data_IF_417818753371
#
_entry.id   IF_417818753371
#
_cell.length_a   1.000
_cell.length_b   1.000
_cell.length_c   1.000
_cell.angle_alpha   90.00
_cell.angle_beta   90.00
_cell.angle_gamma   90.00
#
_symmetry.space_group_name_H-M   'P 1'
#
loop_
_entity.id
_entity.type
_entity.pdbx_description
1 polymer ?
#
# COMPACT_ATOMS: atom_id res chain seq x y z
N UNK A 1 8.50 -47.36 33.47
CA UNK A 1 7.90 -46.02 33.80
C UNK A 1 9.22 -45.51 33.63
N UNK A 2 9.76 -44.23 32.79
CA UNK A 2 8.44 -43.31 32.21
C UNK A 2 9.05 -42.94 30.81
N UNK A 3 8.57 -42.79 29.84
CA UNK A 3 8.51 -42.59 28.64
C UNK A 3 8.64 -40.72 28.64
N UNK A 4 10.00 -40.31 28.50
CA UNK A 4 9.85 -38.73 28.57
C UNK A 4 9.70 -38.45 26.47
N UNK A 5 9.23 -38.95 25.92
CA UNK A 5 8.68 -37.77 24.46
C UNK A 5 8.72 -36.17 24.38
N UNK A 6 9.90 -35.69 24.24
CA UNK A 6 9.66 -34.28 24.13
C UNK A 6 8.88 -33.74 22.89
N UNK A 7 8.09 -33.29 23.05
CA UNK A 7 7.30 -32.73 22.03
C UNK A 7 7.83 -31.55 21.28
N UNK A 8 7.87 -31.73 19.97
CA UNK A 8 8.05 -30.83 18.87
C UNK A 8 7.22 -29.40 19.24
N UNK A 9 7.58 -28.39 19.92
CA UNK A 9 7.18 -27.63 19.90
C UNK A 9 6.96 -26.23 18.81
N UNK A 10 5.15 -26.22 18.95
CA UNK A 10 4.42 -25.78 17.10
C UNK A 10 6.09 -24.02 17.32
N UNK A 11 6.06 -23.55 16.50
CA UNK A 11 6.62 -22.54 16.75
C UNK A 11 5.69 -21.59 15.49
N UNK A 12 5.28 -20.31 15.97
CA UNK A 12 4.44 -19.73 14.87
C UNK A 12 5.48 -19.14 14.10
N UNK A 13 4.35 -18.67 12.59
CA UNK A 13 5.58 -18.23 11.52
C UNK A 13 5.45 -16.92 12.06
N UNK A 14 5.18 -16.32 12.53
CA UNK A 14 5.66 -14.88 13.13
C UNK A 14 6.95 -14.81 13.76
N UNK A 15 7.23 -15.54 15.01
CA UNK A 15 8.66 -15.54 15.97
C UNK A 15 8.99 -16.38 15.00
N UNK A 16 9.12 -16.85 14.00
CA UNK A 16 10.19 -17.69 13.15
C UNK A 16 10.68 -16.32 12.26
N UNK A 17 9.83 -15.49 11.75
CA UNK A 17 10.17 -14.28 10.89
C UNK A 17 11.07 -13.26 11.98
N UNK A 18 10.51 -13.52 13.78
CA UNK A 18 11.35 -12.64 14.26
C UNK A 18 12.56 -12.50 14.51
N UNK A 19 12.53 -13.97 14.75
CA UNK A 19 14.06 -14.86 15.18
C UNK A 19 14.69 -14.55 13.91
N UNK A 20 14.51 -14.66 12.75
CA UNK A 20 15.15 -14.74 11.41
C UNK A 20 15.44 -13.22 11.25
N UNK A 21 14.53 -12.24 11.59
CA UNK A 21 14.88 -10.40 11.32
C UNK A 21 15.99 -10.84 12.51
N UNK A 22 15.88 -10.74 13.85
CA UNK A 22 17.25 -10.96 14.54
C UNK A 22 18.74 -11.15 14.28
N UNK A 23 18.93 -11.58 13.02
CA UNK A 23 20.00 -12.31 12.62
C UNK A 23 20.61 -11.31 11.54
N UNK A 24 21.83 -10.27 11.87
CA UNK A 24 22.12 -9.19 10.87
C UNK A 24 22.10 -9.43 9.61
N UNK A 25 22.87 -10.88 9.30
CA UNK A 25 23.11 -10.97 7.93
C UNK A 25 21.29 -11.17 6.96
N UNK A 26 21.07 -11.81 7.58
CA UNK A 26 19.19 -11.98 7.02
C UNK A 26 18.84 -10.80 7.10
N UNK A 27 18.58 -10.19 8.36
CA UNK A 27 18.09 -8.34 8.18
C UNK A 27 18.96 -7.73 6.85
N UNK A 28 20.08 -7.63 7.09
CA UNK A 28 20.39 -7.09 5.35
C UNK A 28 20.31 -7.81 4.13
N UNK A 29 20.15 -8.42 4.20
CA UNK A 29 19.65 -9.01 2.91
C UNK A 29 18.12 -9.04 2.57
N UNK A 30 17.53 -9.21 3.59
CA UNK A 30 16.16 -8.35 3.55
C UNK A 30 16.11 -6.91 2.87
N UNK A 31 16.80 -6.71 3.18
CA UNK A 31 17.01 -5.10 3.45
C UNK A 31 17.29 -4.98 1.72
N UNK A 32 18.23 -5.42 0.89
CA UNK A 32 18.43 -5.56 0.10
C UNK A 32 17.78 -6.09 -0.98
N UNK A 33 17.15 -7.32 -0.97
CA UNK A 33 16.07 -7.87 -1.58
C UNK A 33 14.73 -6.85 -1.26
N UNK A 34 14.06 -6.37 -0.13
CA UNK A 34 13.33 -5.06 -0.20
C UNK A 34 13.70 -3.77 -1.23
N UNK A 35 15.03 -3.66 -1.36
CA UNK A 35 15.49 -2.59 -1.99
C UNK A 35 15.54 -2.67 -3.53
N UNK A 36 15.83 -4.33 -3.56
CA UNK A 36 16.10 -4.89 -5.35
C UNK A 36 14.33 -4.84 -6.14
N UNK A 37 13.49 -4.83 -4.98
CA UNK A 37 12.50 -5.46 -5.08
C UNK A 37 11.30 -4.34 -5.46
N UNK A 38 11.55 -3.51 -4.80
CA UNK A 38 11.37 -1.70 -4.88
C UNK A 38 11.59 -0.96 -6.05
N UNK A 39 12.28 -1.41 -6.74
CA UNK A 39 12.68 -0.69 -8.45
C UNK A 39 12.26 -1.36 -9.31
N UNK A 40 11.95 -2.98 -9.30
CA UNK A 40 11.62 -3.51 -10.55
C UNK A 40 10.11 -3.62 -11.74
N UNK A 41 9.24 -2.80 -10.92
CA UNK A 41 7.63 -2.95 -11.03
C UNK A 41 6.89 -1.54 -10.76
N UNK A 42 7.68 -0.09 -10.41
CA UNK A 42 7.80 1.01 -10.13
C UNK A 42 6.98 1.31 -11.45
N UNK A 43 5.89 1.73 -12.11
CA UNK A 43 5.25 2.50 -12.36
C UNK A 43 4.98 4.11 -12.21
N UNK A 44 6.47 5.06 -12.38
CA UNK A 44 6.27 6.27 -11.87
C UNK A 44 4.77 7.22 -12.81
N UNK A 45 3.88 7.96 -11.79
CA UNK A 45 2.40 8.39 -12.19
C UNK A 45 3.08 9.24 -11.37
N UNK A 46 2.77 10.57 -12.30
CA UNK A 46 2.81 11.77 -11.76
C UNK A 46 1.45 12.60 -11.39
N UNK A 47 0.03 12.71 -12.24
CA UNK A 47 -0.88 12.78 -11.74
C UNK A 47 -2.34 11.50 -11.19
N UNK A 48 -2.89 11.68 -10.84
CA UNK A 48 -4.14 11.05 -10.41
C UNK A 48 -5.40 10.55 -11.85
N UNK A 49 -5.00 11.13 -12.98
CA UNK A 49 -5.51 10.63 -14.16
C UNK A 49 -4.59 9.49 -14.91
N UNK A 50 -2.90 9.54 -13.89
CA UNK A 50 -2.46 8.70 -14.79
C UNK A 50 -2.89 7.32 -14.03
N UNK A 51 -2.84 7.35 -12.45
CA UNK A 51 -3.19 6.32 -11.97
C UNK A 51 -4.70 5.38 -12.85
N UNK A 52 -5.36 6.52 -12.73
CA UNK A 52 -6.49 5.45 -13.91
C UNK A 52 -6.14 4.83 -15.27
N UNK A 53 -5.63 5.84 -15.85
CA UNK A 53 -4.70 5.28 -17.21
C UNK A 53 -4.20 4.23 -16.99
N UNK A 54 -3.30 3.87 -15.45
CA UNK A 54 -2.92 2.52 -15.53
C UNK A 54 -3.32 1.44 -15.49
N UNK A 55 -4.57 1.94 -14.50
CA UNK A 55 -6.09 0.76 -14.28
C UNK A 55 -6.50 0.64 -15.56
N UNK A 56 -6.17 1.10 -16.62
CA UNK A 56 -7.11 1.24 -18.17
C UNK A 56 -8.55 1.61 -18.13
N UNK A 57 -8.89 2.45 -17.05
CA UNK A 57 -10.11 3.14 -17.07
C UNK A 57 -10.26 4.12 -17.42
N UNK A 58 -11.91 4.57 -17.81
CA UNK A 58 -12.16 6.36 -18.50
C UNK A 58 -12.29 6.52 -16.97
N UNK A 59 -12.61 8.01 -17.20
CA UNK A 59 -13.00 8.97 -16.05
C UNK A 59 -14.63 8.76 -16.26
N UNK A 60 -15.14 8.18 -16.85
CA UNK A 60 -16.86 7.64 -16.54
C UNK A 60 -16.72 6.01 -16.04
N UNK A 61 -15.27 5.55 -15.74
CA UNK A 61 -15.77 4.38 -14.97
C UNK A 61 -15.56 4.65 -13.70
N UNK A 62 -14.26 4.90 -13.10
CA UNK A 62 -14.55 6.24 -11.98
C UNK A 62 -15.48 6.57 -11.39
N UNK A 63 -16.09 7.40 -12.43
CA UNK A 63 -17.30 8.21 -12.15
C UNK A 63 -18.52 7.58 -11.42
N UNK A 64 -18.66 5.92 -12.29
CA UNK A 64 -19.63 5.16 -11.99
C UNK A 64 -19.19 4.43 -10.36
N UNK A 65 -17.94 4.74 -10.20
CA UNK A 65 -17.93 3.37 -8.69
C UNK A 65 -17.71 4.59 -7.54
N UNK A 66 -17.64 5.99 -7.78
CA UNK A 66 -17.70 6.85 -6.73
C UNK A 66 -18.94 7.33 -7.21
N UNK A 67 -20.35 6.68 -7.93
CA UNK A 67 -21.57 7.42 -8.03
C UNK A 67 -21.90 9.11 -8.28
N UNK A 68 -20.58 9.66 -8.85
CA UNK A 68 -20.63 10.57 -9.39
C UNK A 68 -21.02 10.85 -10.79
N UNK A 69 -21.02 12.04 -11.32
CA UNK A 69 -21.06 12.48 -12.47
C UNK A 69 -19.50 12.75 -13.60
N UNK A 70 -18.78 12.33 -14.20
CA UNK A 70 -17.64 12.49 -15.12
C UNK A 70 -17.00 13.59 -14.96
N UNK A 71 -17.85 14.60 -15.02
CA UNK A 71 -17.47 16.32 -15.07
C UNK A 71 -16.88 16.45 -13.67
N UNK A 72 -17.28 16.07 -12.42
CA UNK A 72 -16.69 15.93 -11.25
C UNK A 72 -15.49 14.59 -11.02
N UNK A 73 -14.97 13.72 -11.57
CA UNK A 73 -13.93 13.12 -11.55
C UNK A 73 -12.78 14.26 -12.88
N UNK A 74 -13.38 14.51 -13.76
CA UNK A 74 -12.79 15.42 -14.22
C UNK A 74 -12.04 17.04 -13.45
N UNK A 75 -12.71 17.66 -12.78
CA UNK A 75 -12.24 18.37 -11.52
C UNK A 75 -11.81 18.02 -10.73
N UNK A 76 -11.97 16.27 -9.83
CA UNK A 76 -10.99 15.91 -8.81
C UNK A 76 -9.29 15.75 -9.70
N UNK A 77 -9.62 15.29 -11.18
CA UNK A 77 -8.26 15.41 -11.08
C UNK A 77 -7.48 16.91 -11.46
N UNK A 78 -7.94 17.68 -11.94
CA UNK A 78 -7.36 19.15 -12.12
C UNK A 78 -7.13 19.82 -10.72
N UNK A 79 -7.41 19.34 -9.53
CA UNK A 79 -7.68 20.07 -8.64
C UNK A 79 -5.93 19.74 -7.86
N UNK A 80 -5.79 21.04 -7.14
CA UNK A 80 -4.27 20.82 -6.55
C UNK A 80 -4.27 20.72 -5.21
N UNK A 81 -5.75 20.43 -4.24
CA UNK A 81 -6.05 20.50 -3.11
C UNK A 81 -7.35 19.49 -2.81
N UNK A 82 -6.92 18.56 -1.99
CA UNK A 82 -8.08 17.19 -1.78
C UNK A 82 -8.09 16.76 -0.61
N UNK A 83 -9.47 16.63 0.02
CA UNK A 83 -9.81 15.85 1.26
C UNK A 83 -8.58 14.38 1.27
N UNK A 84 -8.02 14.06 2.31
CA UNK A 84 -7.72 12.49 2.26
C UNK A 84 -9.00 11.82 1.72
N UNK A 85 -9.95 12.14 2.06
CA UNK A 85 -11.08 11.05 2.38
C UNK A 85 -11.12 10.27 0.50
N UNK A 86 -11.50 11.94 0.36
CA UNK A 86 -11.91 11.91 -0.99
C UNK A 86 -10.49 11.49 -2.08
N UNK A 87 -9.10 11.76 -1.85
CA UNK A 87 -8.03 10.73 -2.40
C UNK A 87 -8.48 9.54 -2.31
N UNK A 88 -8.37 9.16 -1.31
CA UNK A 88 -8.65 7.64 -0.78
C UNK A 88 -9.90 6.88 -1.78
N UNK A 89 -11.36 7.68 -1.50
CA UNK A 89 -12.66 7.65 -2.52
C UNK A 89 -11.68 6.98 -3.45
N UNK A 90 -11.32 8.13 -4.29
CA UNK A 90 -10.86 7.77 -6.17
C UNK A 90 -10.20 7.07 -6.33
N UNK A 91 -8.80 6.96 -5.42
CA UNK A 91 -7.52 5.85 -5.83
C UNK A 91 -8.53 4.34 -5.36
N UNK A 92 -9.55 4.48 -4.90
CA UNK A 92 -10.06 2.70 -4.58
C UNK A 92 -10.79 2.89 -5.90
N UNK A 93 -11.97 3.51 -6.21
CA UNK A 93 -12.60 3.55 -7.51
C UNK A 93 -11.03 3.64 -9.05
N UNK A 94 -10.43 4.48 -8.91
CA UNK A 94 -9.55 3.56 -9.97
C UNK A 94 -8.62 2.45 -9.28
N UNK A 95 -8.57 1.76 -8.64
CA UNK A 95 -8.30 0.45 -8.73
C UNK A 95 -7.02 0.08 -7.69
N UNK A 96 -7.05 0.80 -7.05
CA UNK A 96 -5.81 0.67 -6.26
C UNK A 96 -6.07 -0.29 -5.01
N UNK A 97 -5.02 -0.50 -4.57
CA UNK A 97 -5.38 -1.33 -3.22
C UNK A 97 -4.50 -1.02 -2.37
N UNK A 98 -4.78 -0.77 -0.82
CA UNK A 98 -3.96 -0.21 0.47
C UNK A 98 -2.88 1.08 -0.21
N UNK A 99 -3.92 1.95 -0.74
CA UNK A 99 -2.79 3.63 -0.91
C UNK A 99 -2.31 4.20 0.42
N UNK A 100 -1.52 4.87 0.16
CA UNK A 100 -0.94 5.08 1.30
C UNK A 100 -0.01 6.01 0.72
N UNK A 101 0.35 7.78 1.59
CA UNK A 101 1.42 8.24 1.87
C UNK A 101 2.43 7.86 2.34
N UNK A 102 3.82 8.53 1.58
CA UNK A 102 5.31 7.33 2.08
C UNK A 102 6.21 8.56 1.86
N UNK A 103 6.60 9.39 3.22
CA UNK A 103 7.33 10.22 3.69
C UNK A 103 8.81 9.40 3.62
N UNK A 104 10.23 10.54 3.62
CA UNK A 104 10.99 10.14 4.47
C UNK A 104 11.46 10.82 5.72
N UNK A 105 11.79 10.29 6.35
CA UNK A 105 12.12 11.26 7.85
C UNK A 105 12.83 10.14 8.70
N UNK A 106 14.48 11.13 8.64
CA UNK A 106 15.72 10.64 9.05
C UNK A 106 15.94 9.38 8.89
N UNK A 107 16.25 9.23 7.75
CA UNK A 107 16.45 7.78 6.96
C UNK A 107 15.46 7.17 6.94
N UNK A 108 14.61 7.08 7.79
CA UNK A 108 13.07 6.34 7.58
C UNK A 108 12.30 6.46 6.83
N UNK A 109 11.76 5.35 6.12
CA UNK A 109 10.66 5.19 5.42
C UNK A 109 8.98 5.54 6.27
N UNK A 110 8.49 6.25 6.76
CA UNK A 110 7.17 6.46 7.25
C UNK A 110 5.81 6.36 6.36
N UNK A 111 5.26 5.09 6.44
CA UNK A 111 3.96 5.36 5.87
C UNK A 111 2.79 5.45 6.72
N UNK A 112 1.33 6.49 6.07
CA UNK A 112 0.59 6.88 6.33
C UNK A 112 -0.48 6.53 5.12
N UNK A 113 -1.29 5.19 6.20
CA UNK A 113 -2.41 4.31 5.48
C UNK A 113 -3.40 5.44 4.93
N UNK A 114 -3.98 5.50 3.86
CA UNK A 114 -5.03 6.26 3.48
C UNK A 114 -6.42 5.62 4.06
N UNK A 115 -6.46 4.47 4.29
CA UNK A 115 -7.76 3.60 4.67
C UNK A 115 -8.19 4.32 6.15
N UNK A 116 -7.31 4.47 6.76
CA UNK A 116 -7.20 5.43 7.79
C UNK A 116 -8.30 6.76 7.76
N UNK A 117 -8.83 7.01 6.67
CA UNK A 117 -9.41 8.68 6.34
C UNK A 117 -10.92 8.06 6.11
N UNK A 118 -11.08 6.98 6.29
CA UNK A 118 -12.40 6.43 6.01
C UNK A 118 -13.78 7.02 5.90
N UNK A 119 -14.64 8.19 5.22
CA UNK A 119 -15.41 8.95 5.52
C UNK A 119 -17.15 8.26 6.06
N UNK A 120 -16.94 6.81 6.41
CA UNK A 120 -18.14 6.00 6.64
C UNK A 120 -17.54 5.76 8.14
N UNK A 121 -17.08 6.62 9.21
CA UNK A 121 -17.28 6.22 10.40
C UNK A 121 -18.43 6.90 11.49
#
# INVERSE_FOLDING_TARGET
MTDHRKGRSFRSGNERIEQLAANPAIAEQVKQVRAATAHADRVYVQTLADIRKAGRLTQTDVARELGVEQAAVSKIERRHDLLLSTLRDYLAAAGAQHPRIVVEKDGMEVSLDLDSFDTNV
#
